data_IF_452357273981
#
_entry.id   IF_452357273981
#
_cell.length_a   1.000
_cell.length_b   1.000
_cell.length_c   1.000
_cell.angle_alpha   90.00
_cell.angle_beta   90.00
_cell.angle_gamma   90.00
#
_symmetry.space_group_name_H-M   'P 1'
#
loop_
_entity.id
_entity.type
_entity.pdbx_description
1 polymer ?
#
# COMPACT_ATOMS: atom_id res chain seq x y z
N UNK A 1 -15.36 -12.79 -57.08
CA UNK A 1 -15.75 -13.23 -55.54
C UNK A 1 -14.56 -12.89 -55.33
N UNK A 2 -13.95 -11.71 -54.38
CA UNK A 2 -12.72 -11.93 -53.26
C UNK A 2 -12.79 -11.83 -51.96
N UNK A 3 -12.51 -12.51 -51.24
CA UNK A 3 -13.11 -12.87 -49.70
C UNK A 3 -12.38 -11.61 -49.04
N UNK A 4 -13.39 -11.38 -48.38
CA UNK A 4 -13.18 -10.36 -46.84
C UNK A 4 -11.80 -11.05 -46.06
N UNK A 5 -10.45 -10.90 -45.78
CA UNK A 5 -9.84 -11.15 -44.53
C UNK A 5 -10.23 -10.52 -43.17
N UNK A 6 -10.79 -10.79 -42.49
CA UNK A 6 -10.82 -10.35 -40.98
C UNK A 6 -9.21 -10.56 -40.44
N UNK A 7 -8.99 -9.05 -40.55
CA UNK A 7 -7.88 -9.42 -39.31
C UNK A 7 -8.02 -9.72 -37.92
N UNK A 8 -7.03 -10.53 -37.50
CA UNK A 8 -6.91 -10.82 -36.21
C UNK A 8 -6.68 -9.66 -35.46
N UNK A 9 -6.84 -9.40 -34.21
CA UNK A 9 -6.61 -8.28 -33.22
C UNK A 9 -5.44 -8.81 -32.68
N UNK A 10 -4.37 -8.02 -33.00
CA UNK A 10 -2.98 -7.94 -32.50
C UNK A 10 -2.92 -8.10 -30.98
N UNK A 11 -2.35 -9.39 -30.05
CA UNK A 11 -2.36 -9.65 -28.59
C UNK A 11 -1.06 -8.70 -27.61
N UNK A 12 -0.54 -8.40 -28.33
CA UNK A 12 0.12 -7.22 -27.73
C UNK A 12 0.22 -5.87 -28.15
N UNK A 13 -0.98 -5.73 -28.64
CA UNK A 13 -1.39 -4.23 -28.58
C UNK A 13 -2.15 -3.34 -27.38
N UNK A 14 -1.29 -2.32 -27.37
CA UNK A 14 -2.06 -1.50 -26.15
C UNK A 14 -1.40 -2.18 -24.29
N UNK A 15 -0.60 -3.65 -24.53
CA UNK A 15 -0.57 -4.26 -23.08
C UNK A 15 0.84 -3.92 -22.27
N UNK A 16 1.70 -3.29 -22.82
CA UNK A 16 2.87 -2.15 -21.96
C UNK A 16 2.33 -0.93 -22.03
N UNK A 17 3.14 -0.04 -21.00
CA UNK A 17 2.73 1.62 -20.98
C UNK A 17 3.70 1.90 -22.30
N UNK A 18 3.19 3.22 -22.67
CA UNK A 18 4.43 3.80 -23.68
C UNK A 18 5.20 4.90 -23.17
N UNK A 19 6.88 4.24 -23.05
CA UNK A 19 7.87 4.75 -22.18
C UNK A 19 8.13 6.35 -22.69
N UNK A 20 7.79 6.86 -23.81
CA UNK A 20 8.04 8.15 -24.65
C UNK A 20 6.67 9.17 -23.70
N UNK A 21 5.54 8.44 -23.79
CA UNK A 21 4.59 9.23 -23.49
C UNK A 21 4.18 9.38 -21.33
N UNK A 22 4.76 8.70 -21.10
CA UNK A 22 5.12 8.52 -19.37
C UNK A 22 6.18 9.65 -19.37
N UNK A 23 7.27 9.17 -20.15
CA UNK A 23 8.21 10.05 -19.60
C UNK A 23 8.00 11.85 -19.66
N UNK A 24 7.58 12.21 -21.28
CA UNK A 24 7.78 13.31 -21.69
C UNK A 24 6.35 14.12 -21.95
N UNK A 25 4.89 13.21 -21.73
CA UNK A 25 3.71 13.78 -21.60
C UNK A 25 3.05 13.46 -23.23
N UNK A 26 4.07 13.02 -24.33
CA UNK A 26 3.93 13.03 -25.43
C UNK A 26 4.27 11.80 -26.29
N UNK A 27 3.92 11.62 -27.07
CA UNK A 27 4.52 10.58 -28.01
C UNK A 27 3.97 10.99 -29.59
N UNK A 28 5.23 10.50 -30.15
CA UNK A 28 5.01 11.22 -31.97
C UNK A 28 3.93 10.42 -32.52
N UNK A 29 3.78 8.92 -32.27
CA UNK A 29 3.29 7.90 -32.98
C UNK A 29 1.58 8.37 -32.40
N UNK A 30 1.02 9.33 -31.22
CA UNK A 30 -0.02 9.52 -31.04
C UNK A 30 -1.08 8.69 -30.98
N UNK A 31 -2.12 8.40 -31.39
CA UNK A 31 -3.04 7.54 -30.86
C UNK A 31 -3.07 6.08 -32.33
N UNK A 32 -1.97 6.28 -33.08
CA UNK A 32 -1.06 4.72 -33.33
C UNK A 32 -0.53 4.24 -33.01
N UNK A 33 0.05 4.83 -31.46
CA UNK A 33 1.24 4.03 -30.77
C UNK A 33 -0.01 3.02 -30.53
N UNK A 34 1.19 1.57 -30.44
CA UNK A 34 0.81 0.15 -29.93
C UNK A 34 1.00 0.10 -28.54
N UNK A 35 1.55 1.01 -27.86
CA UNK A 35 1.44 1.06 -26.25
C UNK A 35 0.61 1.82 -25.65
N UNK A 36 0.14 1.73 -24.07
CA UNK A 36 -0.55 2.45 -23.73
C UNK A 36 -0.67 3.51 -23.16
N UNK A 37 -0.79 4.95 -23.41
CA UNK A 37 -0.74 6.28 -23.03
C UNK A 37 -1.45 6.58 -21.82
N UNK A 38 -1.38 5.50 -21.30
CA UNK A 38 -1.90 5.29 -19.43
C UNK A 38 -2.94 3.77 -19.06
N UNK A 39 -3.11 4.24 -17.74
CA UNK A 39 -3.62 2.94 -17.64
C UNK A 39 -5.22 2.76 -17.81
N UNK A 40 -5.46 4.01 -18.44
CA UNK A 40 -6.85 3.65 -19.40
C UNK A 40 -7.46 3.02 -20.64
N UNK A 41 -5.71 2.90 -21.42
CA UNK A 41 -5.18 2.34 -22.47
C UNK A 41 -4.86 1.07 -22.26
N UNK A 42 -4.73 0.25 -20.90
CA UNK A 42 -3.97 -0.48 -20.88
C UNK A 42 -4.48 -1.89 -20.65
N UNK A 43 -4.90 -2.67 -21.95
CA UNK A 43 -5.25 -3.62 -21.65
C UNK A 43 -4.22 -4.81 -21.42
N UNK A 44 -4.82 -5.51 -20.30
CA UNK A 44 -4.14 -6.90 -19.71
C UNK A 44 -3.83 -8.12 -20.64
N UNK A 45 -3.00 -8.64 -20.79
CA UNK A 45 -2.42 -9.49 -21.31
C UNK A 45 -3.56 -10.92 -20.67
N UNK A 46 -3.93 -11.71 -21.92
CA UNK A 46 -4.74 -13.30 -21.62
C UNK A 46 -4.00 -14.06 -20.80
N UNK A 47 -2.03 -13.74 -20.71
CA UNK A 47 -1.75 -14.39 -19.90
C UNK A 47 -1.13 -13.24 -18.19
N UNK A 48 -2.13 -12.90 -17.68
CA UNK A 48 -1.61 -12.54 -16.32
C UNK A 48 -1.15 -12.00 -15.15
N UNK A 49 0.43 -11.11 -16.30
CA UNK A 49 1.26 -10.78 -15.83
C UNK A 49 0.71 -9.15 -15.45
N UNK A 50 0.49 -8.75 -13.86
CA UNK A 50 0.92 -7.62 -13.65
C UNK A 50 2.24 -7.13 -13.48
N UNK A 51 2.48 -6.05 -14.47
CA UNK A 51 4.27 -5.20 -13.56
C UNK A 51 4.21 -4.60 -11.99
N UNK A 52 4.41 -5.84 -11.47
CA UNK A 52 4.98 -5.68 -10.14
C UNK A 52 6.77 -5.39 -10.63
N UNK A 53 7.26 -3.99 -10.55
CA UNK A 53 8.65 -3.87 -10.46
C UNK A 53 8.88 -3.63 -8.93
N UNK A 54 8.74 -5.02 -8.39
CA UNK A 54 10.13 -5.13 -7.28
C UNK A 54 11.28 -5.04 -7.84
N UNK A 55 12.04 -3.49 -7.26
CA UNK A 55 13.20 -3.05 -7.56
C UNK A 55 13.56 -3.80 -6.15
N UNK A 56 14.49 -4.90 -6.55
CA UNK A 56 15.36 -5.59 -5.50
C UNK A 56 16.21 -4.77 -5.13
N UNK A 57 15.57 -4.27 -3.26
CA UNK A 57 17.21 -3.15 -2.59
C UNK A 57 17.35 -4.01 -1.56
N UNK A 58 18.49 -4.99 -1.78
CA UNK A 58 19.78 -5.28 -0.54
C UNK A 58 20.50 -4.37 0.10
N UNK A 59 19.92 -4.25 1.70
CA UNK A 59 20.78 -3.61 2.31
C UNK A 59 21.29 -1.99 2.89
N UNK A 60 20.29 -1.47 3.82
CA UNK A 60 20.88 -0.94 4.96
C UNK A 60 20.00 0.42 5.51
N UNK A 61 19.71 0.22 7.03
CA UNK A 61 19.24 1.13 7.18
C UNK A 61 19.52 2.31 7.82
N UNK A 62 19.53 3.36 6.76
CA UNK A 62 19.62 5.03 7.30
C UNK A 62 18.72 6.14 6.60
N UNK A 63 17.92 6.69 7.82
CA UNK A 63 17.23 7.86 7.20
C UNK A 63 17.45 8.23 6.23
N UNK A 64 15.60 8.16 5.74
CA UNK A 64 15.35 8.40 4.45
C UNK A 64 15.89 10.03 4.10
N UNK A 65 16.67 10.43 3.07
CA UNK A 65 16.85 12.00 3.04
C UNK A 65 15.56 12.62 2.48
N UNK A 66 15.39 14.08 2.60
CA UNK A 66 13.74 14.84 2.71
C UNK A 66 13.70 14.70 1.45
N UNK A 67 12.57 14.33 0.68
CA UNK A 67 12.00 14.31 -0.33
C UNK A 67 12.57 15.48 -1.25
N UNK A 68 13.11 15.67 -2.01
CA UNK A 68 13.33 16.65 -2.59
C UNK A 68 12.27 17.03 -4.06
N UNK A 69 11.64 17.67 -3.50
CA UNK A 69 9.99 18.09 -4.58
C UNK A 69 11.18 18.21 -5.68
N UNK A 70 10.47 17.62 -6.58
CA UNK A 70 11.35 17.54 -8.31
C UNK A 70 10.23 18.99 -8.55
N UNK A 71 11.00 19.92 -9.26
CA UNK A 71 10.00 21.18 -10.08
C UNK A 71 8.71 20.94 -10.64
N UNK A 72 7.31 20.94 -10.25
CA UNK A 72 6.30 21.04 -11.03
C UNK A 72 6.55 21.08 -12.23
N UNK A 73 6.49 20.50 -13.28
CA UNK A 73 6.41 20.74 -14.54
C UNK A 73 5.20 22.01 -15.03
N UNK A 74 5.57 23.14 -15.68
CA UNK A 74 4.38 23.83 -16.01
C UNK A 74 3.41 23.55 -16.43
N UNK A 75 3.01 22.72 -17.51
CA UNK A 75 2.17 22.54 -17.91
C UNK A 75 0.92 21.58 -17.25
N UNK A 76 0.91 21.66 -15.72
CA UNK A 76 0.40 20.98 -14.89
C UNK A 76 -0.43 21.87 -13.61
N UNK A 77 0.75 23.21 -13.57
CA UNK A 77 -0.26 24.14 -12.87
C UNK A 77 -1.32 25.00 -13.48
N UNK A 78 -1.31 24.65 -15.06
CA UNK A 78 -2.00 24.94 -15.70
C UNK A 78 -3.27 24.50 -16.49
N UNK A 79 -3.57 23.51 -16.06
CA UNK A 79 -4.72 22.41 -15.87
C UNK A 79 -5.86 22.49 -16.07
N UNK A 80 -6.71 22.81 -16.88
CA UNK A 80 -7.99 23.64 -17.07
C UNK A 80 -8.10 25.08 -16.24
N UNK A 81 -7.16 25.66 -16.22
CA UNK A 81 -7.19 27.03 -15.91
C UNK A 81 -7.94 28.03 -16.64
N UNK A 82 -8.17 27.84 -17.68
CA UNK A 82 -8.88 28.72 -18.53
C UNK A 82 -9.82 27.67 -19.71
N UNK A 83 -10.86 28.03 -20.42
CA UNK A 83 -11.70 27.83 -20.91
C UNK A 83 -11.11 27.33 -22.20
N UNK A 84 -11.41 26.25 -23.66
CA UNK A 84 -11.27 25.98 -24.30
C UNK A 84 -11.83 26.66 -25.37
N UNK A 85 -10.99 26.91 -26.26
CA UNK A 85 -12.01 27.67 -27.06
C UNK A 85 -12.13 26.90 -28.91
N UNK A 86 -12.16 25.52 -28.44
CA UNK A 86 -12.63 25.14 -29.31
C UNK A 86 -13.24 24.04 -29.14
N UNK A 87 -13.88 23.92 -28.15
CA UNK A 87 -15.11 22.74 -27.21
C UNK A 87 -16.38 23.62 -28.27
N UNK A 88 -16.83 22.78 -28.48
CA UNK A 88 -18.55 23.35 -29.30
C UNK A 88 -19.39 22.62 -27.74
N UNK A 89 -20.39 23.69 -27.04
CA UNK A 89 -21.04 23.22 -25.67
C UNK A 89 -22.21 22.56 -26.48
N UNK A 90 -22.99 22.70 -27.70
CA UNK A 90 -24.19 21.98 -28.21
C UNK A 90 -24.02 21.06 -28.51
N UNK A 91 -22.75 20.70 -29.34
CA UNK A 91 -22.36 19.46 -29.93
C UNK A 91 -21.35 18.15 -29.07
N UNK A 92 -20.93 18.82 -27.92
CA UNK A 92 -19.63 18.19 -26.74
C UNK A 92 -18.75 17.85 -27.50
N UNK A 93 -18.09 18.53 -29.06
CA UNK A 93 -17.17 17.92 -29.54
C UNK A 93 -15.59 19.04 -29.15
N UNK A 94 -14.83 18.50 -29.03
CA UNK A 94 -13.10 19.02 -28.97
C UNK A 94 -12.03 18.36 -29.94
N UNK A 95 -11.20 18.70 -30.24
CA UNK A 95 -10.25 18.12 -31.11
C UNK A 95 -9.64 17.38 -30.67
N UNK A 96 -9.25 17.78 -29.07
CA UNK A 96 -8.80 17.13 -27.76
C UNK A 96 -9.16 16.14 -27.33
N UNK A 97 -10.99 15.67 -27.37
CA UNK A 97 -11.89 15.25 -26.50
C UNK A 97 -11.40 15.77 -25.01
N UNK A 98 -12.01 14.01 -23.99
CA UNK A 98 -11.23 13.95 -22.66
C UNK A 98 -9.74 14.35 -22.33
N UNK A 99 -9.02 14.41 -23.20
CA UNK A 99 -7.80 15.04 -23.32
C UNK A 99 -7.03 16.57 -22.87
N UNK A 100 -8.28 17.21 -23.48
CA UNK A 100 -7.96 18.96 -23.50
C UNK A 100 -7.85 19.22 -22.30
N UNK A 101 -6.35 20.02 -22.20
CA UNK A 101 -6.06 20.84 -20.98
C UNK A 101 -6.63 21.93 -20.80
N UNK A 102 -8.01 22.22 -21.42
CA UNK A 102 -8.74 23.76 -21.18
C UNK A 102 -9.66 23.34 -20.49
N UNK A 103 -10.87 24.18 -19.72
CA UNK A 103 -11.89 23.99 -19.19
C UNK A 103 -13.34 23.71 -20.47
N UNK A 104 -13.76 22.59 -20.63
CA UNK A 104 -14.89 22.48 -21.67
C UNK A 104 -16.15 23.01 -20.56
N UNK A 105 -16.29 24.01 -19.78
CA UNK A 105 -17.23 24.55 -19.35
C UNK A 105 -17.32 24.74 -17.95
N UNK A 106 -17.32 26.11 -16.99
CA UNK A 106 -16.69 26.44 -15.62
C UNK A 106 -16.82 25.36 -14.90
N UNK A 107 -17.60 24.59 -15.02
CA UNK A 107 -18.02 23.06 -14.00
C UNK A 107 -16.56 22.55 -13.79
N UNK A 108 -15.51 22.61 -15.20
CA UNK A 108 -14.16 22.18 -15.31
C UNK A 108 -12.83 23.15 -15.06
N UNK A 109 -13.32 24.15 -14.77
CA UNK A 109 -12.81 25.21 -14.27
C UNK A 109 -11.94 25.07 -13.16
N UNK A 110 -10.68 25.41 -13.56
CA UNK A 110 -9.72 25.07 -12.05
C UNK A 110 -9.59 24.06 -11.72
N UNK A 111 -10.27 22.95 -11.89
CA UNK A 111 -10.37 21.61 -11.84
C UNK A 111 -8.78 21.01 -11.38
N UNK A 112 -8.50 20.51 -10.41
CA UNK A 112 -7.12 19.59 -10.31
C UNK A 112 -7.29 18.43 -11.69
N UNK A 113 -5.66 18.67 -11.68
CA UNK A 113 -5.66 17.55 -12.91
C UNK A 113 -5.75 16.02 -12.31
N UNK A 114 -6.56 15.49 -12.79
CA UNK A 114 -7.02 13.94 -12.54
C UNK A 114 -5.78 13.05 -11.75
N UNK A 115 -4.41 13.65 -13.05
CA UNK A 115 -2.92 12.78 -12.33
C UNK A 115 -2.67 13.35 -10.84
N UNK A 116 -2.65 14.26 -10.65
CA UNK A 116 -2.36 14.80 -9.40
C UNK A 116 -3.45 14.08 -8.26
N UNK A 117 -4.76 14.34 -8.49
CA UNK A 117 -5.64 14.08 -7.66
C UNK A 117 -5.63 12.73 -7.10
N UNK A 118 -5.28 11.49 -8.39
CA UNK A 118 -5.10 10.56 -7.75
C UNK A 118 -3.56 10.04 -7.32
N UNK A 119 -2.44 10.92 -7.71
CA UNK A 119 -1.41 10.56 -6.64
C UNK A 119 -1.29 10.93 -5.15
N UNK A 120 -2.42 12.27 -5.18
CA UNK A 120 -2.52 12.47 -3.67
C UNK A 120 -3.24 11.55 -2.94
N UNK A 121 -4.64 10.76 -3.46
CA UNK A 121 -5.26 9.74 -2.87
C UNK A 121 -4.47 8.82 -2.58
N UNK A 122 -3.39 8.19 -3.71
CA UNK A 122 -2.61 7.05 -3.62
C UNK A 122 -1.74 7.61 -1.86
N UNK A 123 -1.23 8.67 -2.30
CA UNK A 123 -0.37 8.95 -0.68
C UNK A 123 -0.77 9.17 0.22
N UNK A 124 -2.13 9.54 0.20
CA UNK A 124 -3.39 9.25 1.77
C UNK A 124 -3.39 7.90 1.87
N UNK A 125 -3.46 7.40 0.85
CA UNK A 125 -4.00 5.89 1.35
C UNK A 125 -2.79 5.59 2.00
N UNK A 126 -1.29 5.41 1.34
CA UNK A 126 -0.16 5.01 1.72
C UNK A 126 -0.14 5.43 3.39
N UNK A 127 -0.24 6.95 3.66
CA UNK A 127 0.33 7.34 4.69
C UNK A 127 -0.36 6.57 5.77
N UNK A 128 -2.29 6.39 5.29
CA UNK A 128 -3.21 5.69 6.55
C UNK A 128 -2.87 4.26 6.56
N UNK A 129 -1.93 3.58 5.94
CA UNK A 129 -1.53 2.42 5.70
C UNK A 129 -0.51 2.05 6.63
N UNK A 130 0.61 3.32 6.31
CA UNK A 130 1.86 2.84 6.85
C UNK A 130 1.68 3.24 8.50
N UNK A 131 0.54 4.25 8.85
CA UNK A 131 -0.11 4.86 10.32
C UNK A 131 -0.48 3.09 10.76
N UNK A 132 -1.67 2.36 10.22
CA UNK A 132 -2.03 1.75 11.07
C UNK A 132 -1.03 0.49 11.00
N UNK A 133 -0.46 0.17 10.20
CA UNK A 133 0.88 -0.91 10.51
C UNK A 133 1.98 -0.16 11.65
N UNK A 134 2.04 0.87 11.67
CA UNK A 134 2.71 1.40 12.81
C UNK A 134 1.60 1.07 14.37
N UNK A 135 0.82 1.14 14.34
CA UNK A 135 -0.35 1.56 15.44
C UNK A 135 -0.15 0.03 15.85
N UNK A 136 -0.22 -0.95 15.04
CA UNK A 136 -0.36 -2.51 15.18
C UNK A 136 1.02 -2.95 15.73
N UNK A 137 1.92 -2.32 15.68
CA UNK A 137 3.47 -2.86 15.82
C UNK A 137 3.06 -2.50 17.28
N UNK A 138 3.35 -1.39 17.52
CA UNK A 138 2.85 -0.75 18.85
C UNK A 138 2.15 -1.80 19.93
N UNK A 139 0.90 -1.79 19.50
CA UNK A 139 -0.17 -2.32 20.32
C UNK A 139 0.48 -4.12 20.76
N UNK A 140 1.11 -4.66 19.24
CA UNK A 140 1.55 -6.27 19.36
C UNK A 140 2.47 -5.96 20.61
N UNK A 141 3.62 -5.04 20.75
CA UNK A 141 4.60 -4.70 21.60
C UNK A 141 4.29 -4.89 23.24
N UNK A 142 2.95 -4.17 23.14
CA UNK A 142 2.36 -3.82 24.60
C UNK A 142 1.42 -5.11 24.88
N UNK A 143 1.13 -5.84 23.78
CA UNK A 143 0.38 -6.95 23.97
C UNK A 143 1.41 -8.08 24.54
N UNK A 144 2.97 -8.15 23.72
CA UNK A 144 3.73 -9.38 23.97
C UNK A 144 4.23 -8.76 25.66
N UNK A 145 4.66 -7.78 25.81
CA UNK A 145 5.26 -7.77 26.97
C UNK A 145 4.21 -8.11 27.91
N UNK A 146 2.63 -7.61 28.42
CA UNK A 146 1.75 -7.96 29.04
C UNK A 146 1.46 -9.41 29.10
N UNK A 147 1.33 -10.28 27.90
CA UNK A 147 1.14 -11.61 28.02
C UNK A 147 2.68 -12.59 29.08
N UNK A 148 3.88 -11.90 28.65
CA UNK A 148 5.36 -12.52 29.16
C UNK A 148 5.33 -12.19 30.42
N UNK A 149 4.73 -10.87 30.37
CA UNK A 149 4.65 -10.79 32.62
C UNK A 149 3.77 -11.57 32.77
N UNK A 150 2.49 -11.88 32.61
CA UNK A 150 1.80 -12.50 33.04
C UNK A 150 1.83 -14.25 33.43
N UNK A 151 2.94 -14.58 32.55
CA UNK A 151 3.32 -15.75 32.20
C UNK A 151 4.10 -16.43 33.77
N UNK A 152 5.01 -14.96 33.73
CA UNK A 152 6.56 -15.33 34.81
C UNK A 152 4.50 -16.44 36.05
N UNK A 153 3.84 -15.96 36.30
CA UNK A 153 3.07 -16.14 37.58
C UNK A 153 2.71 -17.43 37.37
N UNK A 154 2.91 -18.34 36.30
CA UNK A 154 2.62 -19.27 35.98
C UNK A 154 3.42 -20.61 36.25
N UNK A 155 4.67 -20.31 36.86
CA UNK A 155 5.58 -21.10 36.69
C UNK A 155 6.30 -20.49 38.27
N UNK A 156 5.75 -20.77 39.20
CA UNK A 156 6.45 -20.19 40.68
C UNK A 156 7.47 -21.05 40.71
N UNK A 157 8.24 -20.93 40.87
CA UNK A 157 10.01 -21.63 41.30
C UNK A 157 11.09 -22.28 40.12
N UNK A 158 10.28 -21.96 38.99
CA UNK A 158 10.88 -22.65 37.62
C UNK A 158 11.60 -21.50 37.06
N UNK A 159 13.10 -20.62 37.74
CA UNK A 159 13.72 -19.85 37.64
C UNK A 159 14.21 -19.85 35.71
N UNK A 160 14.44 -20.92 35.83
CA UNK A 160 15.42 -20.88 34.13
C UNK A 160 13.74 -20.75 33.41
N UNK A 161 12.58 -20.87 33.27
CA UNK A 161 11.74 -20.32 31.92
C UNK A 161 11.15 -18.52 32.59
N UNK A 162 11.20 -18.29 33.97
CA UNK A 162 11.15 -17.34 34.33
C UNK A 162 12.35 -16.15 33.40
N UNK A 163 13.18 -16.19 33.67
CA UNK A 163 14.83 -15.77 32.79
C UNK A 163 14.46 -15.73 31.96
N UNK A 164 14.26 -16.78 30.89
CA UNK A 164 13.57 -16.76 29.72
C UNK A 164 12.15 -15.79 29.15
N UNK A 165 11.47 -16.07 30.19
CA UNK A 165 10.06 -14.85 29.89
C UNK A 165 10.82 -13.82 29.73
N UNK A 166 11.78 -13.17 30.89
CA UNK A 166 12.59 -12.24 30.81
C UNK A 166 12.98 -11.72 29.91
N UNK A 167 13.80 -12.33 29.54
CA UNK A 167 14.37 -11.92 28.02
C UNK A 167 13.57 -11.89 27.00
N UNK A 168 12.48 -12.98 26.92
CA UNK A 168 11.28 -12.31 25.58
C UNK A 168 10.86 -11.05 26.10
N UNK A 169 10.75 -10.21 26.97
CA UNK A 169 10.32 -9.04 27.56
C UNK A 169 11.27 -8.31 26.89
N UNK A 170 12.54 -8.29 27.20
CA UNK A 170 13.27 -7.38 27.00
C UNK A 170 13.51 -7.17 25.09
N UNK A 171 13.55 -8.98 24.43
CA UNK A 171 13.37 -8.96 22.80
C UNK A 171 12.04 -7.82 22.57
N UNK A 172 10.93 -8.20 23.36
CA UNK A 172 9.25 -7.06 23.14
C UNK A 172 10.10 -5.42 23.48
N UNK A 173 10.49 -4.82 24.26
CA UNK A 173 10.50 -3.65 24.51
C UNK A 173 11.83 -3.15 23.80
N UNK A 174 12.94 -4.00 23.06
CA UNK A 174 13.43 -3.29 22.11
C UNK A 174 12.71 -3.42 20.40
N UNK A 175 11.99 -3.88 20.11
CA UNK A 175 11.09 -4.10 19.14
C UNK A 175 10.96 -4.93 18.43
N UNK A 176 11.83 -6.48 19.09
CA UNK A 176 11.88 -7.44 18.54
C UNK A 176 10.42 -8.58 18.36
N UNK A 177 9.37 -7.96 18.39
CA UNK A 177 8.14 -8.74 18.71
C UNK A 177 8.08 -10.36 18.25
N UNK A 178 8.92 -10.68 16.78
CA UNK A 178 9.29 -12.46 16.32
C UNK A 178 10.05 -13.16 17.37
N UNK A 179 11.04 -12.55 18.15
CA UNK A 179 11.88 -13.29 19.12
C UNK A 179 10.89 -13.58 20.39
N UNK A 180 10.93 -12.14 20.59
CA UNK A 180 9.35 -12.43 22.00
C UNK A 180 8.37 -13.35 21.62
N UNK A 181 7.37 -13.61 20.74
CA UNK A 181 6.51 -14.24 20.23
C UNK A 181 7.04 -15.83 20.06
N UNK A 182 8.23 -15.98 19.39
CA UNK A 182 8.94 -17.60 19.66
C UNK A 182 9.49 -17.60 21.23
N UNK A 183 9.66 -17.06 21.55
CA UNK A 183 9.91 -17.55 23.00
C UNK A 183 8.63 -17.68 23.56
N UNK A 184 7.10 -17.31 23.61
CA UNK A 184 6.41 -17.64 24.16
C UNK A 184 5.79 -19.27 23.72
N UNK A 185 5.83 -19.39 22.12
CA UNK A 185 5.48 -20.47 21.45
C UNK A 185 6.44 -21.32 22.00
N UNK A 186 7.80 -21.53 22.27
CA UNK A 186 8.42 -22.46 22.71
C UNK A 186 8.03 -23.43 24.16
N UNK A 187 7.55 -22.22 25.13
CA UNK A 187 7.30 -22.19 26.58
C UNK A 187 5.92 -23.24 26.26
N UNK A 188 4.99 -22.72 25.55
CA UNK A 188 3.78 -23.48 25.37
C UNK A 188 3.48 -24.68 24.60
N UNK A 189 4.05 -24.77 24.07
CA UNK A 189 4.39 -26.18 22.98
C UNK A 189 5.38 -27.09 23.73
N UNK A 190 5.66 -26.88 24.56
CA UNK A 190 6.82 -28.02 25.41
C UNK A 190 5.61 -28.94 25.93
N UNK A 191 5.99 -30.34 25.63
CA UNK A 191 5.41 -31.40 25.92
C UNK A 191 5.49 -31.92 27.26
N UNK A 192 6.47 -31.40 28.16
CA UNK A 192 6.18 -31.22 29.72
C UNK A 192 5.02 -30.54 30.43
N UNK A 193 4.54 -29.50 29.63
CA UNK A 193 3.46 -28.51 30.22
C UNK A 193 2.74 -29.24 31.09
N UNK A 194 2.13 -28.85 31.92
CA UNK A 194 1.01 -29.72 32.73
C UNK A 194 -0.56 -29.26 31.82
N UNK A 195 -1.56 -29.92 32.17
CA UNK A 195 -3.08 -29.20 31.45
C UNK A 195 -3.66 -27.80 32.74
N UNK A 196 -3.04 -27.87 33.44
CA UNK A 196 -3.54 -26.97 34.24
C UNK A 196 -2.45 -25.33 33.37
N UNK A 197 -1.45 -25.45 33.52
CA UNK A 197 -0.61 -24.30 32.95
C UNK A 197 -1.03 -24.19 31.92
N UNK A 198 -1.42 -24.79 30.60
CA UNK A 198 -2.17 -24.70 29.32
C UNK A 198 -2.65 -23.80 29.46
N UNK A 199 -3.74 -24.12 30.20
CA UNK A 199 -5.50 -23.51 30.84
C UNK A 199 -5.11 -22.10 31.34
N UNK A 200 -4.45 -21.58 31.82
CA UNK A 200 -3.62 -20.66 32.50
C UNK A 200 -3.07 -19.84 31.36
N UNK A 201 -2.13 -20.29 30.46
CA UNK A 201 -1.77 -19.34 29.63
C UNK A 201 -2.83 -19.09 28.48
N UNK A 202 -3.91 -19.96 27.98
CA UNK A 202 -5.08 -19.99 27.11
C UNK A 202 -6.04 -18.85 27.83
N UNK A 203 -6.26 -18.46 29.02
CA UNK A 203 -7.01 -17.78 30.04
C UNK A 203 -6.08 -16.24 29.67
N UNK A 204 -4.64 -16.24 30.22
CA UNK A 204 -4.06 -14.86 29.37
C UNK A 204 -3.66 -14.36 28.22
N UNK A 205 -3.75 -15.44 26.94
CA UNK A 205 -3.71 -15.08 25.80
C UNK A 205 -5.42 -14.33 24.70
N UNK A 206 -6.56 -14.60 25.70
CA UNK A 206 -7.75 -14.88 25.59
C UNK A 206 -7.97 -13.01 25.50
N UNK A 207 -7.66 -12.70 27.09
CA UNK A 207 -7.24 -11.56 28.04
C UNK A 207 -6.71 -10.78 26.91
N UNK A 208 -5.26 -10.91 26.30
CA UNK A 208 -4.95 -9.94 25.60
C UNK A 208 -5.31 -9.77 24.45
N UNK A 209 -5.95 -10.89 23.83
CA UNK A 209 -6.79 -10.80 22.36
C UNK A 209 -7.94 -9.53 22.43
N UNK A 210 -8.19 -9.52 23.48
CA UNK A 210 -10.09 -8.61 24.17
C UNK A 210 -9.17 -7.20 23.78
N UNK A 211 -8.04 -7.22 24.76
CA UNK A 211 -7.44 -5.79 24.99
C UNK A 211 -6.96 -5.03 23.49
N UNK A 212 -6.66 -6.40 22.56
CA UNK A 212 -5.43 -5.70 21.47
C UNK A 212 -7.12 -5.42 20.58
N UNK A 213 -8.13 -5.87 20.52
CA UNK A 213 -9.44 -5.67 19.51
C UNK A 213 -9.75 -4.50 19.77
N UNK A 214 -9.93 -4.40 21.59
CA UNK A 214 -10.53 -3.43 21.93
C UNK A 214 -9.90 -1.69 21.47
N UNK A 215 -8.37 -1.61 21.81
CA UNK A 215 -7.40 -0.71 21.79
C UNK A 215 -7.19 -0.45 20.19
N UNK A 216 -7.38 -1.45 19.04
CA UNK A 216 -7.60 -1.43 18.05
C UNK A 216 -9.07 -0.63 17.12
N UNK A 217 -10.12 -0.98 18.10
CA UNK A 217 -10.71 0.25 17.31
C UNK A 217 -11.06 0.87 17.94
N UNK A 218 -10.17 1.37 19.23
CA UNK A 218 -10.22 2.86 19.46
C UNK A 218 -9.16 3.95 18.84
N UNK A 219 -8.27 3.36 18.20
CA UNK A 219 -7.55 3.82 17.07
C UNK A 219 -7.95 4.34 15.59
N UNK A 220 -8.86 3.32 15.34
CA UNK A 220 -9.64 3.00 13.66
C UNK A 220 -11.21 4.34 13.81
N UNK A 221 -11.04 4.53 14.77
CA UNK A 221 -12.30 5.54 15.08
C UNK A 221 -11.76 7.14 15.23
N UNK A 222 -10.38 7.56 15.49
CA UNK A 222 -10.20 8.51 15.77
C UNK A 222 -9.44 9.16 14.08
#
# INVERSE_FOLDING_TARGET
MQANQVQFPNQKYKTQLCRHFITNGNCALGARCQFAHGRQELRANANGFQPNSEFIMHQNPQVAPPLKVQPINPMIANYKTQLCKHFNPQTGQCKNGATCTFAHGEQELNQMNPYFQNQYMLMQQQIKQQNQAQIQAELTQQILIMILSNMEHIFPGQQDIINVLKQGQEKAKQGDNQGASEIIKLIIHDEQRTKEEKQQYQQIYNNAQRHYDSKLKEYLNQ
#
